data_IF_783270107557
#
_entry.id   IF_783270107557
#
_cell.length_a   1.000
_cell.length_b   1.000
_cell.length_c   1.000
_cell.angle_alpha   90.00
_cell.angle_beta   90.00
_cell.angle_gamma   90.00
#
_symmetry.space_group_name_H-M   'P 1'
#
loop_
_entity.id
_entity.type
_entity.pdbx_description
1 polymer ?
#
# COMPACT_ATOMS: atom_id res chain seq x y z
N UNK A 1 -33.83 9.56 -17.78
CA UNK A 1 -33.40 10.11 -16.72
C UNK A 1 -32.15 10.69 -17.25
N UNK A 2 -31.27 11.34 -16.54
CA UNK A 2 -29.59 11.95 -16.68
C UNK A 2 -28.84 11.32 -15.92
N UNK A 3 -28.18 10.49 -16.36
CA UNK A 3 -26.82 9.53 -16.31
C UNK A 3 -26.77 10.59 -14.60
N UNK A 4 -26.36 11.50 -14.61
CA UNK A 4 -25.59 12.48 -13.23
C UNK A 4 -26.78 12.06 -12.24
N UNK A 5 -28.05 11.93 -12.33
CA UNK A 5 -28.64 12.01 -11.34
C UNK A 5 -28.45 10.38 -10.33
N UNK A 6 -27.58 9.70 -11.12
CA UNK A 6 -27.46 8.12 -10.71
C UNK A 6 -25.69 8.11 -10.17
N UNK A 7 -24.98 9.53 -10.25
CA UNK A 7 -23.82 9.67 -9.94
C UNK A 7 -23.50 9.90 -8.64
N UNK A 8 -22.38 9.62 -7.51
CA UNK A 8 -22.19 9.97 -6.36
C UNK A 8 -20.38 10.42 -6.57
N UNK A 9 -20.51 12.09 -6.02
CA UNK A 9 -19.37 12.29 -6.02
C UNK A 9 -18.90 11.43 -4.99
N UNK A 10 -17.22 10.95 -4.62
CA UNK A 10 -17.06 9.98 -3.73
C UNK A 10 -15.74 10.82 -3.26
N UNK A 11 -15.24 11.70 -4.00
CA UNK A 11 -13.72 12.28 -3.89
C UNK A 11 -13.26 12.44 -4.97
N UNK A 12 -11.74 12.74 -5.03
CA UNK A 12 -10.95 12.95 -5.79
C UNK A 12 -9.75 11.44 -5.42
N UNK A 13 -9.21 10.86 -6.41
CA UNK A 13 -8.11 9.80 -6.75
C UNK A 13 -6.61 10.39 -6.69
N UNK A 14 -6.44 12.48 -6.83
CA UNK A 14 -4.90 12.68 -6.45
C UNK A 14 -5.07 13.18 -5.14
N UNK A 15 -4.03 12.67 -4.51
CA UNK A 15 -4.11 13.43 -2.87
C UNK A 15 -3.82 14.84 -3.33
N UNK A 16 -4.65 15.99 -2.35
CA UNK A 16 -4.51 17.12 -2.19
C UNK A 16 -3.27 17.41 -1.20
N UNK A 17 -3.09 16.64 -0.47
CA UNK A 17 -1.71 16.81 0.48
C UNK A 17 -0.47 16.02 0.48
N UNK A 18 0.21 16.11 0.01
CA UNK A 18 1.33 15.70 0.18
C UNK A 18 2.42 16.16 1.25
N UNK A 19 3.32 15.23 1.44
CA UNK A 19 4.04 15.96 2.78
C UNK A 19 5.60 14.76 2.95
N UNK A 20 6.33 15.39 2.99
CA UNK A 20 7.81 14.81 3.08
C UNK A 20 8.42 15.01 4.41
N UNK A 21 8.89 14.06 5.56
CA UNK A 21 9.80 14.63 6.36
C UNK A 21 10.95 13.89 6.55
N UNK A 22 11.73 14.35 6.63
CA UNK A 22 13.26 14.20 6.24
C UNK A 22 13.62 14.40 7.64
N UNK A 23 14.77 13.90 8.45
CA UNK A 23 15.29 14.86 9.44
C UNK A 23 16.44 13.55 9.61
N UNK A 24 17.77 14.21 10.22
CA UNK A 24 19.39 14.07 10.39
C UNK A 24 19.77 14.26 12.06
N UNK A 25 20.09 13.20 12.60
CA UNK A 25 20.76 13.18 14.16
C UNK A 25 22.03 13.32 13.86
N UNK A 26 22.78 13.86 14.21
CA UNK A 26 24.76 13.50 14.45
C UNK A 26 25.07 13.32 16.01
N UNK A 27 25.43 12.24 16.53
CA UNK A 27 26.10 12.37 17.72
C UNK A 27 27.28 11.53 17.53
N UNK A 28 28.18 12.67 17.95
CA UNK A 28 30.23 12.14 18.06
C UNK A 28 30.18 11.50 16.57
N UNK A 29 30.17 10.57 16.18
CA UNK A 29 30.81 9.78 15.20
C UNK A 29 29.92 8.98 14.67
N UNK A 30 28.74 9.02 15.06
CA UNK A 30 26.98 8.12 14.22
C UNK A 30 26.24 9.68 13.65
N UNK A 31 25.76 9.14 12.46
CA UNK A 31 25.10 9.99 12.54
C UNK A 31 23.66 9.31 11.69
N UNK A 32 22.58 9.93 12.40
CA UNK A 32 21.26 8.84 11.91
C UNK A 32 20.16 9.73 11.16
N UNK A 33 19.85 9.17 10.30
CA UNK A 33 18.74 9.83 9.05
C UNK A 33 17.63 9.04 8.72
N UNK A 34 16.85 9.41 8.15
CA UNK A 34 15.34 9.16 7.99
C UNK A 34 14.63 10.15 6.96
N UNK A 35 13.92 9.64 6.53
CA UNK A 35 12.92 10.01 5.28
C UNK A 35 11.17 9.58 5.67
N UNK A 36 10.28 10.30 5.92
CA UNK A 36 8.89 9.58 5.76
C UNK A 36 8.86 10.44 4.51
N UNK A 37 7.27 9.85 4.10
CA UNK A 37 6.49 10.89 2.66
C UNK A 37 5.10 10.13 3.30
N UNK A 38 4.06 11.01 2.87
CA UNK A 38 2.53 10.84 2.60
C UNK A 38 1.82 11.55 1.73
N UNK A 39 0.79 10.86 1.75
CA UNK A 39 -0.29 11.50 0.59
C UNK A 39 -1.76 11.03 1.97
N UNK A 40 -2.67 12.44 1.62
CA UNK A 40 -4.15 12.51 2.71
C UNK A 40 -4.98 13.05 1.62
N UNK A 41 -5.82 12.81 2.25
CA UNK A 41 -6.97 13.39 1.37
C UNK A 41 -7.79 12.96 0.31
N UNK A 42 -7.01 11.67 -0.85
CA UNK A 42 -7.70 10.98 -1.61
C UNK A 42 -8.53 9.17 -1.76
N UNK A 43 -9.29 9.07 -2.68
CA UNK A 43 -9.86 8.12 -2.38
C UNK A 43 -9.06 7.19 -3.23
N UNK A 44 -9.10 6.11 -3.28
CA UNK A 44 -9.07 4.59 -3.77
C UNK A 44 -10.08 3.88 -4.24
N UNK A 45 -10.00 3.16 -5.57
CA UNK A 45 -11.30 2.24 -5.51
C UNK A 45 -10.57 0.86 -5.32
N UNK A 46 -11.02 -0.29 -3.61
CA UNK A 46 -10.30 -1.44 -3.69
C UNK A 46 -10.50 -2.13 -4.83
N UNK A 47 -9.50 -3.40 -5.12
CA UNK A 47 -10.11 -4.38 -6.38
C UNK A 47 -9.99 -5.36 -5.83
N UNK A 48 -10.42 -5.78 -3.62
CA UNK A 48 -9.85 -6.70 -3.02
C UNK A 48 -11.92 -6.99 -3.49
N UNK A 49 -12.38 -6.43 -3.94
CA UNK A 49 -14.42 -6.79 -4.56
C UNK A 49 -14.12 -7.65 -5.77
N UNK A 50 -13.02 -7.49 -6.61
CA UNK A 50 -13.41 -7.65 -8.42
C UNK A 50 -12.90 -8.85 -8.32
N UNK A 51 -13.48 -10.06 -7.62
CA UNK A 51 -12.82 -11.20 -7.76
C UNK A 51 -13.91 -12.19 -9.06
N UNK A 52 -13.62 -12.62 -10.05
CA UNK A 52 -14.20 -13.07 -10.87
C UNK A 52 -15.07 -14.56 -10.45
N UNK A 53 -16.00 -15.09 -9.75
CA UNK A 53 -16.54 -15.86 -9.27
C UNK A 53 -16.14 -17.79 -9.73
N UNK A 54 -15.69 -17.50 -10.59
CA UNK A 54 -15.29 -18.53 -11.46
C UNK A 54 -14.03 -19.40 -10.79
N UNK A 55 -12.94 -18.45 -9.97
CA UNK A 55 -11.93 -18.58 -9.74
C UNK A 55 -11.74 -19.75 -8.61
N UNK A 56 -11.43 -20.56 -8.19
CA UNK A 56 -10.60 -21.47 -7.28
C UNK A 56 -9.63 -20.48 -6.63
N UNK A 57 -9.66 -19.27 -7.10
CA UNK A 57 -8.74 -18.39 -6.13
C UNK A 57 -8.93 -18.23 -5.06
N UNK A 58 -7.86 -18.61 -3.85
CA UNK A 58 -7.76 -18.05 -2.69
C UNK A 58 -8.40 -16.36 -2.54
N UNK A 59 -9.23 -16.40 -1.53
CA UNK A 59 -9.70 -14.96 -1.25
C UNK A 59 -8.77 -14.00 -0.33
N UNK A 60 -8.43 -12.96 -1.35
CA UNK A 60 -7.46 -12.02 -0.54
C UNK A 60 -8.30 -11.86 0.56
N UNK A 61 -7.35 -11.36 2.09
CA UNK A 61 -7.57 -10.60 3.30
C UNK A 61 -9.09 -10.33 3.67
N UNK A 62 -9.09 -9.06 2.35
CA UNK A 62 -10.37 -8.33 2.77
C UNK A 62 -11.99 -9.65 2.73
N UNK A 63 -11.74 -10.32 1.32
CA UNK A 63 -12.66 -11.58 0.86
C UNK A 63 -12.60 -12.27 2.07
N UNK A 64 -11.65 -12.75 2.67
CA UNK A 64 -11.65 -13.91 3.71
C UNK A 64 -12.36 -13.18 5.05
N UNK A 65 -11.95 -11.66 5.42
CA UNK A 65 -12.62 -11.55 6.46
C UNK A 65 -13.92 -11.09 6.66
N UNK A 66 -14.41 -10.59 4.89
CA UNK A 66 -16.30 -10.57 4.99
C UNK A 66 -16.90 -11.96 5.24
N UNK A 67 -16.31 -13.35 4.78
CA UNK A 67 -16.11 -14.04 4.50
C UNK A 67 -16.80 -14.78 5.90
N UNK A 68 -15.27 -14.74 7.00
CA UNK A 68 -15.38 -15.08 8.13
C UNK A 68 -16.73 -13.89 9.06
N UNK A 69 -16.64 -12.76 8.95
CA UNK A 69 -17.65 -11.94 9.09
C UNK A 69 -19.88 -12.95 9.14
N UNK A 70 -19.50 -13.03 7.56
CA UNK A 70 -20.71 -13.11 7.85
C UNK A 70 -21.21 -14.82 7.76
N UNK A 71 -20.26 -15.67 7.81
CA UNK A 71 -20.42 -16.83 7.74
C UNK A 71 -20.25 -17.36 6.20
N UNK A 72 -20.49 -18.83 6.00
CA UNK A 72 -19.95 -19.53 4.68
C UNK A 72 -20.98 -19.34 3.11
N UNK A 73 -21.92 -18.65 3.48
CA UNK A 73 -22.85 -18.67 2.65
C UNK A 73 -22.93 -16.65 1.78
N UNK A 74 -22.51 -15.91 2.11
CA UNK A 74 -22.67 -14.32 2.34
C UNK A 74 -21.48 -13.07 1.77
N UNK A 75 -21.26 -12.63 1.22
CA UNK A 75 -20.99 -11.22 0.73
C UNK A 75 -22.81 -10.13 0.79
N UNK A 76 -22.80 -9.80 1.57
CA UNK A 76 -23.79 -9.24 1.86
C UNK A 76 -24.21 -8.16 0.95
N UNK A 77 -23.35 -7.20 0.00
CA UNK A 77 -23.55 -6.31 -1.21
C UNK A 77 -23.44 -7.53 -2.19
N UNK A 78 -23.09 -8.24 -2.20
CA UNK A 78 -23.13 -9.08 -3.58
C UNK A 78 -24.41 -10.06 -3.58
N UNK A 79 -25.03 -10.44 -2.34
CA UNK A 79 -26.02 -10.95 -2.62
C UNK A 79 -27.33 -10.26 -2.92
N UNK A 80 -27.54 -9.01 -2.65
CA UNK A 80 -28.62 -8.07 -2.60
C UNK A 80 -29.24 -8.76 -3.95
N UNK A 81 -28.63 -8.44 -5.04
CA UNK A 81 -29.29 -8.66 -6.08
C UNK A 81 -29.47 -10.23 -5.97
N UNK A 82 -28.74 -11.08 -5.70
CA UNK A 82 -29.14 -12.60 -6.35
C UNK A 82 -29.62 -13.33 -5.54
N UNK A 83 -30.13 -13.04 -4.72
CA UNK A 83 -31.22 -14.32 -3.74
C UNK A 83 -32.13 -14.63 -3.95
N UNK A 84 -32.46 -14.14 -5.28
CA UNK A 84 -33.58 -14.67 -6.40
C UNK A 84 -33.05 -15.59 -7.56
N UNK A 85 -31.70 -15.69 -7.70
CA UNK A 85 -31.24 -16.15 -8.81
C UNK A 85 -30.33 -17.83 -8.18
N UNK A 86 -30.79 -18.59 -9.41
CA UNK A 86 -30.30 -20.33 -8.43
C UNK A 86 -28.34 -19.85 -8.65
N UNK A 87 -27.86 -20.07 -8.06
CA UNK A 87 -26.12 -19.57 -8.38
C UNK A 87 -25.73 -19.94 -9.68
N UNK A 88 -26.05 -21.14 -10.36
CA UNK A 88 -25.28 -21.81 -11.79
C UNK A 88 -26.18 -21.29 -13.03
N UNK A 89 -27.26 -20.45 -12.52
CA UNK A 89 -28.04 -19.39 -14.21
C UNK A 89 -27.22 -18.28 -14.21
N UNK A 90 -26.96 -17.77 -12.75
CA UNK A 90 -26.45 -16.42 -13.02
C UNK A 90 -25.12 -16.10 -13.08
N UNK A 91 -23.90 -16.92 -12.68
CA UNK A 91 -23.11 -17.36 -13.33
C UNK A 91 -22.56 -17.75 -14.84
N UNK A 92 -23.21 -17.72 -15.66
CA UNK A 92 -23.10 -18.20 -17.18
C UNK A 92 -23.54 -16.93 -18.04
N UNK A 93 -24.64 -15.85 -17.09
CA UNK A 93 -25.07 -14.65 -18.35
C UNK A 93 -24.49 -13.79 -17.95
N UNK A 94 -24.05 -13.37 -16.31
CA UNK A 94 -23.86 -12.51 -16.09
C UNK A 94 -22.64 -11.50 -15.70
N UNK A 95 -21.65 -12.63 -15.54
CA UNK A 95 -19.86 -11.95 -15.47
C UNK A 95 -20.01 -10.49 -15.35
N UNK A 96 -20.64 -10.12 -17.10
CA UNK A 96 -20.42 -8.42 -17.05
C UNK A 96 -21.35 -8.02 -16.35
N UNK A 97 -22.18 -7.98 -15.30
CA UNK A 97 -23.16 -7.65 -14.61
C UNK A 97 -22.43 -7.67 -13.29
N UNK A 98 -22.05 -8.22 -12.80
CA UNK A 98 -20.86 -8.47 -11.36
C UNK A 98 -19.74 -7.47 -11.63
N UNK A 99 -18.96 -7.93 -12.69
CA UNK A 99 -18.00 -6.37 -12.65
C UNK A 99 -18.26 -5.20 -12.76
N UNK A 100 -19.64 -5.02 -13.19
CA UNK A 100 -19.95 -3.16 -13.78
C UNK A 100 -20.26 -3.25 -12.29
N UNK A 101 -21.19 -3.90 -11.61
CA UNK A 101 -21.88 -3.18 -10.13
C UNK A 101 -20.20 -3.30 -9.33
N UNK A 102 -19.47 -4.26 -9.36
CA UNK A 102 -18.66 -4.27 -8.31
C UNK A 102 -17.55 -2.80 -9.05
N UNK A 103 -17.33 -2.70 -9.83
CA UNK A 103 -16.38 -1.60 -10.66
C UNK A 103 -17.50 0.14 -10.53
N UNK A 104 -18.20 0.04 -10.35
CA UNK A 104 -19.30 1.11 -10.67
C UNK A 104 -20.13 1.63 -8.94
N UNK A 105 -19.93 0.94 -8.16
CA UNK A 105 -20.50 0.80 -7.00
C UNK A 105 -19.61 2.02 -5.87
N UNK A 106 -20.15 2.46 -5.00
CA UNK A 106 -19.24 3.19 -4.21
C UNK A 106 -18.64 2.40 -2.99
N UNK A 107 -19.20 1.11 -2.83
CA UNK A 107 -19.04 0.58 -1.49
C UNK A 107 -17.33 0.30 -1.49
N UNK A 108 -16.98 -0.46 -2.51
CA UNK A 108 -15.52 -0.48 -2.59
C UNK A 108 -14.31 0.92 -2.70
N UNK A 109 -15.09 1.91 -2.80
CA UNK A 109 -14.39 3.37 -2.07
C UNK A 109 -13.82 3.87 -0.49
N UNK A 110 -12.47 3.36 -0.86
CA UNK A 110 -11.80 3.54 0.89
C UNK A 110 -10.74 4.63 0.36
N UNK A 111 -10.24 4.94 1.63
CA UNK A 111 -9.05 5.93 2.07
C UNK A 111 -7.77 5.79 1.15
N UNK A 112 -7.70 6.17 0.95
CA UNK A 112 -6.36 6.11 0.25
C UNK A 112 -5.29 6.91 0.69
N UNK A 113 -5.02 7.56 1.97
CA UNK A 113 -4.39 7.82 2.88
C UNK A 113 -3.10 6.79 2.98
N UNK A 114 -1.77 7.59 3.13
CA UNK A 114 -0.73 6.71 3.48
C UNK A 114 0.46 7.51 4.16
N UNK A 115 1.01 6.73 4.61
CA UNK A 115 2.34 7.06 4.75
C UNK A 115 3.36 6.32 4.91
N UNK A 116 4.78 6.52 4.28
CA UNK A 116 5.62 5.86 3.93
C UNK A 116 7.13 5.91 5.00
N UNK A 117 7.55 4.93 5.47
CA UNK A 117 9.22 5.23 6.06
C UNK A 117 9.70 5.15 4.75
N UNK A 118 10.38 5.64 3.64
CA UNK A 118 10.85 5.41 2.97
C UNK A 118 12.55 5.24 3.11
N UNK A 119 12.85 5.57 3.92
CA UNK A 119 14.66 5.32 4.07
C UNK A 119 14.59 5.64 5.52
N UNK A 120 15.92 5.06 6.09
CA UNK A 120 16.54 4.28 7.06
C UNK A 120 17.70 4.77 6.72
N UNK A 121 18.93 5.38 7.42
CA UNK A 121 20.84 5.37 7.43
C UNK A 121 21.52 5.80 8.65
N UNK A 122 21.72 4.72 8.63
CA UNK A 122 22.74 5.16 10.21
C UNK A 122 24.12 4.75 9.66
N UNK A 123 24.92 5.42 9.76
CA UNK A 123 26.32 6.06 9.32
C UNK A 123 27.37 6.14 10.65
N UNK A 124 28.61 5.77 10.61
CA UNK A 124 29.61 5.76 11.89
C UNK A 124 30.94 6.47 11.29
N UNK A 125 31.44 7.40 11.49
CA UNK A 125 32.37 7.88 10.97
C UNK A 125 33.72 7.60 12.12
N UNK A 126 34.54 6.51 11.13
CA UNK A 126 36.16 6.36 12.10
C UNK A 126 36.85 7.25 12.53
N UNK A 127 37.08 7.73 13.54
CA UNK A 127 37.49 8.56 14.52
C UNK A 127 39.33 8.86 14.10
N UNK A 128 39.90 10.22 13.67
CA UNK A 128 41.27 10.31 12.91
C UNK A 128 42.11 9.51 13.73
N UNK A 129 42.14 9.14 14.93
CA UNK A 129 43.44 8.55 15.40
C UNK A 129 43.55 6.80 15.11
N UNK A 130 42.45 6.62 14.44
CA UNK A 130 42.33 5.01 13.92
C UNK A 130 42.63 5.12 12.46
N UNK A 131 41.92 5.81 11.69
CA UNK A 131 41.86 6.22 10.14
C UNK A 131 43.42 6.50 9.76
N UNK A 132 44.60 7.39 10.79
CA UNK A 132 45.29 7.64 10.41
C UNK A 132 46.78 6.83 10.64
N UNK A 133 46.39 5.42 11.67
CA UNK A 133 47.58 4.62 11.87
C UNK A 133 47.22 3.64 10.51
N UNK A 134 46.23 3.24 9.77
CA UNK A 134 46.08 2.32 8.50
C UNK A 134 46.80 3.30 7.36
N UNK A 135 46.78 4.53 7.39
CA UNK A 135 47.19 5.22 6.38
C UNK A 135 46.04 5.41 5.41
N UNK A 136 45.00 5.72 5.57
CA UNK A 136 43.85 6.43 5.02
C UNK A 136 43.20 8.24 5.60
N UNK A 137 43.16 8.71 4.96
CA UNK A 137 42.42 10.23 5.31
C UNK A 137 40.99 9.87 5.77
N UNK A 138 40.19 8.57 5.31
CA UNK A 138 39.10 8.90 6.39
C UNK A 138 37.89 7.61 6.14
N UNK A 139 37.68 7.34 6.75
CA UNK A 139 36.22 5.80 6.47
C UNK A 139 35.02 6.37 7.27
N UNK A 140 33.80 6.03 6.34
CA UNK A 140 32.50 5.97 6.90
C UNK A 140 31.93 4.79 6.57
N UNK A 141 31.55 4.30 7.67
CA UNK A 141 30.56 2.70 7.42
C UNK A 141 29.46 3.04 7.56
N UNK A 142 28.16 2.96 6.81
CA UNK A 142 27.08 3.41 6.55
C UNK A 142 26.26 1.77 6.46
N UNK A 143 24.98 1.84 7.27
CA UNK A 143 23.76 0.93 6.78
C UNK A 143 22.55 1.64 6.38
N UNK A 144 22.17 1.39 5.44
CA UNK A 144 21.09 2.24 4.84
C UNK A 144 19.94 1.07 3.76
N UNK A 145 18.83 0.99 5.11
CA UNK A 145 17.16 0.62 4.31
C UNK A 145 16.28 1.63 3.55
N UNK A 146 15.86 1.21 2.67
CA UNK A 146 14.87 1.59 1.44
C UNK A 146 13.16 0.47 2.18
N UNK A 147 12.15 1.05 1.47
CA UNK A 147 11.28 0.53 1.48
C UNK A 147 10.57 -0.07 2.59
N UNK A 148 11.05 0.51 3.93
CA UNK A 148 10.60 0.04 5.14
C UNK A 148 9.08 -0.55 5.27
N UNK A 149 8.46 0.34 5.09
CA UNK A 149 6.92 -0.05 5.56
C UNK A 149 6.40 1.18 4.91
N UNK A 150 4.94 0.63 4.83
CA UNK A 150 3.86 1.50 4.12
C UNK A 150 2.40 0.83 5.58
N UNK A 151 2.29 2.30 6.20
CA UNK A 151 1.11 2.93 6.83
C UNK A 151 0.04 3.01 6.16
N UNK A 152 -1.07 1.99 5.95
CA UNK A 152 -2.37 2.40 5.08
C UNK A 152 -3.42 2.72 6.18
N UNK A 153 -4.41 3.65 5.54
CA UNK A 153 -5.34 4.06 6.72
C UNK A 153 -6.50 3.55 5.64
N UNK A 154 -6.84 2.38 5.22
CA UNK A 154 -8.15 2.01 4.99
C UNK A 154 -8.69 0.77 5.39
N UNK A 155 -9.78 0.09 5.26
CA UNK A 155 -10.19 -0.98 6.47
C UNK A 155 -9.76 -2.15 5.55
N UNK A 156 -8.73 -2.37 4.24
CA UNK A 156 -8.59 -3.63 4.12
C UNK A 156 -6.87 -3.81 3.72
N UNK A 157 -6.12 -2.61 4.62
CA UNK A 157 -4.97 -2.87 4.60
C UNK A 157 -4.23 -2.68 3.60
N UNK A 158 -5.27 -2.38 2.29
CA UNK A 158 -4.42 -2.00 0.78
C UNK A 158 -3.27 -0.79 0.69
N UNK A 159 -2.64 -1.31 -0.47
CA UNK A 159 -2.00 -0.14 -0.62
C UNK A 159 -2.44 0.34 -1.66
N UNK A 160 -2.63 1.73 -1.61
CA UNK A 160 -3.54 2.17 -2.75
C UNK A 160 -2.56 2.36 -4.35
N UNK A 161 -1.43 2.84 -3.94
CA UNK A 161 -0.12 2.88 -5.11
C UNK A 161 -0.09 1.30 -5.64
N UNK A 162 0.15 0.20 -4.99
CA UNK A 162 -0.05 -0.85 -5.29
C UNK A 162 -0.44 -1.77 -5.19
N UNK A 163 -1.73 -1.42 -6.14
CA UNK A 163 -3.34 -2.33 -5.88
C UNK A 163 -2.99 -3.99 -6.71
N UNK A 164 -3.93 -4.80 -5.91
CA UNK A 164 -4.11 -5.80 -6.02
C UNK A 164 -3.74 -6.36 -7.75
N UNK A 165 -2.18 -7.31 -7.70
CA UNK A 165 -1.74 -7.72 -8.56
C UNK A 165 -0.94 -7.30 -9.40
N UNK A 166 0.06 -5.91 -8.68
CA UNK A 166 0.87 -5.15 -8.94
C UNK A 166 2.10 -6.23 -8.03
N UNK A 167 3.67 -5.45 -8.36
CA UNK A 167 4.52 -5.69 -7.61
C UNK A 167 4.49 -4.70 -6.49
N UNK A 168 4.65 -4.87 -4.94
CA UNK A 168 5.04 -3.56 -3.94
C UNK A 168 6.59 -3.30 -4.32
N UNK A 169 7.26 -2.59 -4.03
CA UNK A 169 8.60 -2.47 -3.84
C UNK A 169 8.83 -3.40 -2.39
N UNK A 170 9.87 -4.17 -2.19
CA UNK A 170 10.36 -5.01 -1.13
C UNK A 170 11.41 -3.78 -0.05
N UNK A 171 11.55 -3.98 0.92
CA UNK A 171 12.39 -3.81 1.52
C UNK A 171 13.71 -4.02 1.19
N UNK A 172 14.82 -2.88 1.27
CA UNK A 172 16.12 -3.31 0.57
C UNK A 172 16.97 -2.61 1.93
N UNK A 173 18.22 -3.54 1.82
CA UNK A 173 19.38 -3.19 2.70
C UNK A 173 20.42 -3.34 2.60
N UNK A 174 21.20 -2.23 2.03
CA UNK A 174 22.48 -1.97 1.80
C UNK A 174 23.73 -1.24 2.65
N UNK A 175 24.52 -2.25 2.81
CA UNK A 175 26.03 -2.15 3.65
C UNK A 175 26.87 -1.08 2.57
N UNK A 176 27.63 0.02 2.89
CA UNK A 176 28.51 0.46 2.18
C UNK A 176 29.54 1.34 3.15
N UNK A 177 30.63 1.80 2.74
CA UNK A 177 32.12 1.33 2.95
C UNK A 177 32.22 3.11 2.12
N UNK A 178 32.64 4.33 2.56
CA UNK A 178 33.21 5.09 1.96
C UNK A 178 34.74 5.81 2.68
N UNK A 179 35.65 5.51 1.42
CA UNK A 179 36.82 5.44 1.63
C UNK A 179 37.97 6.99 1.01
N UNK A 180 38.09 7.61 2.16
CA UNK A 180 39.01 9.04 1.57
C UNK A 180 40.47 8.63 1.64
N UNK A 181 41.15 9.05 0.58
CA UNK A 181 42.81 8.42 0.61
C UNK A 181 43.39 9.60 0.65
#
# INVERSE_FOLDING_TARGET
GDWSDYMINSGTSVAPWNFSFANTFSWKNFDLSFLFTGKFGHKFRSLSFNYPIRTNILPNKAMADVIAQNGDTYIPFAAAPYTDYPLASAVASDMNWWTRYTRFMDYGIESATLIRFQEITLAYTLPRNIVERIGIGGLKIYLKGNNLHTFTFNKYDEDPEFPLGTIKPVAAYTLGLNITL
#
